data_IF_205357372078
#
_entry.id   IF_205357372078
#
_cell.length_a   1.000
_cell.length_b   1.000
_cell.length_c   1.000
_cell.angle_alpha   90.00
_cell.angle_beta   90.00
_cell.angle_gamma   90.00
#
_symmetry.space_group_name_H-M   'P 1'
#
loop_
_entity.id
_entity.type
_entity.pdbx_description
1 polymer ?
#
# COMPACT_ATOMS: atom_id res chain seq x y z
N UNK A 1 -2.23 -1.37 -0.15
CA UNK A 1 -2.06 -2.82 -1.79
C UNK A 1 -1.19 -3.64 -1.58
N UNK A 2 -1.48 -5.12 -1.37
CA UNK A 2 -0.65 -5.98 -0.92
C UNK A 2 -0.53 -6.72 -2.34
N UNK A 3 0.75 -7.10 -2.13
CA UNK A 3 1.19 -7.98 -3.85
C UNK A 3 1.83 -9.27 -3.25
N UNK A 4 1.88 -10.54 -3.69
CA UNK A 4 2.27 -12.13 -3.05
C UNK A 4 3.74 -12.35 -3.66
N UNK A 5 4.56 -11.90 -4.92
CA UNK A 5 5.05 -12.40 -5.98
C UNK A 5 6.32 -11.12 -5.83
N UNK A 6 7.84 -12.03 -5.94
CA UNK A 6 8.73 -10.94 -6.10
C UNK A 6 9.08 -10.46 -7.33
N UNK A 7 8.82 -11.32 -8.00
CA UNK A 7 8.27 -11.04 -9.68
C UNK A 7 7.46 -9.42 -9.74
N UNK A 8 7.07 -8.99 -8.80
CA UNK A 8 5.83 -8.08 -8.91
C UNK A 8 6.12 -6.72 -8.18
N UNK A 9 7.40 -6.41 -7.50
CA UNK A 9 8.36 -5.85 -7.49
C UNK A 9 8.51 -4.53 -8.17
N UNK A 10 8.42 -5.10 -9.73
CA UNK A 10 8.29 -4.12 -10.79
C UNK A 10 7.15 -3.29 -10.48
N UNK A 11 6.02 -4.42 -10.46
CA UNK A 11 4.81 -3.38 -11.05
C UNK A 11 3.84 -2.57 -9.39
N UNK A 12 4.48 -2.92 -8.45
CA UNK A 12 4.70 -2.39 -7.42
C UNK A 12 5.26 -0.63 -7.63
N UNK A 13 6.34 -0.94 -8.16
CA UNK A 13 7.19 0.32 -8.81
C UNK A 13 6.10 1.02 -9.66
N UNK A 14 5.91 0.47 -10.84
CA UNK A 14 4.85 1.11 -11.83
C UNK A 14 3.83 1.94 -11.18
N UNK A 15 3.43 1.12 -9.98
CA UNK A 15 1.96 1.61 -9.56
C UNK A 15 1.77 2.77 -8.80
N UNK A 16 3.14 3.13 -7.96
CA UNK A 16 3.46 4.07 -7.74
C UNK A 16 3.95 4.97 -8.38
N UNK A 17 4.71 4.76 -9.32
CA UNK A 17 4.78 5.76 -10.42
C UNK A 17 3.95 6.58 -11.01
N UNK A 18 2.83 5.88 -11.31
CA UNK A 18 1.60 6.11 -11.75
C UNK A 18 0.75 6.52 -10.84
N UNK A 19 0.52 6.40 -9.66
CA UNK A 19 0.02 7.05 -8.44
C UNK A 19 0.30 8.69 -8.30
N UNK A 20 1.60 8.10 -7.98
CA UNK A 20 2.72 10.00 -8.22
C UNK A 20 2.36 11.02 -9.22
N UNK A 21 2.28 10.56 -10.36
CA UNK A 21 2.03 11.11 -11.26
C UNK A 21 -0.08 11.63 -12.05
N UNK A 22 -0.34 11.16 -10.88
CA UNK A 22 -1.94 11.66 -10.93
C UNK A 22 -2.53 10.56 -12.63
N UNK A 23 -1.70 9.74 -12.93
CA UNK A 23 -2.28 8.72 -14.26
C UNK A 23 -3.33 7.74 -13.59
N UNK A 24 -3.29 7.20 -12.23
CA UNK A 24 -3.71 5.93 -11.75
C UNK A 24 -4.54 6.42 -10.35
N UNK A 25 -5.57 6.62 -9.85
CA UNK A 25 -5.42 6.39 -8.51
C UNK A 25 -5.68 5.11 -7.77
N UNK A 26 -4.72 5.45 -6.26
CA UNK A 26 -4.70 3.94 -5.52
C UNK A 26 -5.99 3.11 -5.26
N UNK A 27 -6.99 3.80 -5.13
CA UNK A 27 -8.31 2.97 -4.73
C UNK A 27 -8.44 2.08 -6.07
N UNK A 28 -8.21 2.43 -7.17
CA UNK A 28 -8.43 1.82 -8.74
C UNK A 28 -7.05 0.90 -8.66
N UNK A 29 -6.41 1.03 -8.66
CA UNK A 29 -5.19 -0.02 -8.40
C UNK A 29 -5.12 -1.30 -7.46
N UNK A 30 -5.87 -0.63 -6.12
CA UNK A 30 -5.64 -1.72 -4.84
C UNK A 30 -6.86 -2.65 -4.97
N UNK A 31 -8.31 -2.04 -5.57
CA UNK A 31 -9.07 -2.71 -5.86
C UNK A 31 -8.92 -3.59 -6.59
N UNK A 32 -7.81 -3.73 -8.25
CA UNK A 32 -7.58 -4.57 -9.56
C UNK A 32 -6.75 -5.38 -9.27
N UNK A 33 -5.73 -4.53 -8.23
CA UNK A 33 -4.25 -5.55 -8.18
C UNK A 33 -3.59 -6.21 -6.78
N UNK A 34 -4.79 -5.50 -5.68
CA UNK A 34 -4.25 -5.99 -4.21
C UNK A 34 -4.58 -7.17 -3.79
N UNK A 35 -4.11 -8.06 -3.27
CA UNK A 35 -4.42 -9.80 -2.94
C UNK A 35 -4.97 -9.65 -1.97
N UNK A 36 -5.49 -8.10 -0.90
CA UNK A 36 -6.05 -8.11 0.22
C UNK A 36 -7.26 -8.33 0.28
N UNK A 37 -7.79 -8.86 1.59
CA UNK A 37 -9.69 -8.57 1.53
C UNK A 37 -9.76 -7.31 1.58
N UNK A 38 -9.20 -5.88 1.69
CA UNK A 38 -9.25 -4.83 1.82
C UNK A 38 -9.20 -4.08 0.22
N UNK A 39 -9.27 -4.88 -0.71
CA UNK A 39 -9.03 -4.43 -2.10
C UNK A 39 -10.60 -4.11 -2.32
N UNK A 40 -11.57 -4.63 -1.68
CA UNK A 40 -12.86 -4.39 -2.35
C UNK A 40 -13.26 -2.98 -1.74
N UNK A 41 -12.64 -2.65 -0.69
CA UNK A 41 -13.03 -0.80 -0.50
C UNK A 41 -11.85 -0.03 -0.41
N UNK A 42 -11.14 -0.13 -1.88
CA UNK A 42 -9.99 0.40 -2.17
C UNK A 42 -8.82 0.07 -1.18
N UNK A 43 -8.34 -0.90 -0.92
CA UNK A 43 -7.17 -1.01 -0.02
C UNK A 43 -7.45 0.32 1.35
N UNK A 44 -8.52 0.05 1.65
CA UNK A 44 -8.64 1.28 2.93
C UNK A 44 -8.41 0.61 4.13
N UNK A 45 -7.50 0.36 4.99
CA UNK A 45 -7.98 -0.51 6.20
C UNK A 45 -8.58 0.56 7.20
N UNK A 46 -8.78 1.22 7.25
CA UNK A 46 -9.33 2.28 8.33
C UNK A 46 -8.17 2.71 8.98
N UNK A 47 -8.85 3.46 10.50
CA UNK A 47 -7.93 3.97 11.55
C UNK A 47 -7.35 2.89 12.45
N UNK A 48 -5.72 2.60 12.59
CA UNK A 48 -5.56 1.52 13.49
C UNK A 48 -4.41 2.45 14.33
N UNK A 49 -4.07 1.68 15.44
CA UNK A 49 -2.93 2.16 16.36
C UNK A 49 -2.21 1.38 16.26
N UNK A 50 -0.86 1.69 16.86
CA UNK A 50 0.82 0.99 17.03
C UNK A 50 -0.08 -0.57 17.53
N UNK A 51 0.83 -1.20 17.03
CA UNK A 51 1.01 -3.03 17.41
C UNK A 51 -0.36 -3.67 17.02
N UNK A 52 -1.07 -3.01 15.98
CA UNK A 52 -2.48 -3.79 15.20
C UNK A 52 -1.93 -4.52 14.05
N UNK A 53 -0.92 -3.53 13.45
CA UNK A 53 -0.01 -4.26 12.25
C UNK A 53 0.91 -5.01 12.45
N UNK A 54 1.61 -5.61 11.00
CA UNK A 54 2.68 -6.02 11.10
C UNK A 54 4.03 -4.79 11.16
N UNK A 55 4.86 -5.05 11.64
CA UNK A 55 5.94 -3.84 12.75
C UNK A 55 6.60 -3.01 11.32
N UNK A 56 6.96 -3.77 10.11
CA UNK A 56 7.18 -3.42 9.38
C UNK A 56 6.57 -2.05 7.83
N UNK A 57 4.91 -2.39 8.15
CA UNK A 57 3.67 -2.16 8.10
C UNK A 57 3.23 -0.74 8.53
N UNK A 58 3.13 -1.07 9.61
CA UNK A 58 3.07 0.03 11.08
C UNK A 58 3.92 1.16 10.56
N UNK A 59 5.45 0.61 11.30
CA UNK A 59 6.82 1.69 10.52
C UNK A 59 6.74 2.73 9.28
N UNK A 60 6.33 2.18 8.49
CA UNK A 60 6.59 2.96 7.02
C UNK A 60 4.95 3.82 7.14
N UNK A 61 3.72 2.87 7.57
CA UNK A 61 2.81 3.87 7.59
C UNK A 61 3.04 5.47 8.39
N UNK A 62 3.54 4.90 9.91
CA UNK A 62 3.22 6.18 10.77
C UNK A 62 4.82 6.87 10.05
N UNK A 63 5.62 7.19 9.54
CA UNK A 63 6.79 7.33 9.17
C UNK A 63 5.81 8.53 8.00
N UNK A 64 4.95 8.07 7.51
CA UNK A 64 4.63 9.01 5.78
C UNK A 64 3.76 10.10 6.85
N UNK A 65 4.11 11.23 6.04
CA UNK A 65 2.70 12.64 6.11
C UNK A 65 1.76 12.09 5.63
N UNK A 66 0.65 13.20 5.70
CA UNK A 66 -0.62 12.88 5.10
C UNK A 66 -0.57 13.15 3.74
N UNK A 67 -1.04 12.56 3.00
CA UNK A 67 -1.14 11.96 1.29
C UNK A 67 0.37 11.77 0.67
N UNK A 68 0.90 11.20 1.24
CA UNK A 68 2.70 10.92 1.17
C UNK A 68 2.20 8.97 0.32
N UNK A 69 2.95 8.57 0.05
CA UNK A 69 2.43 7.28 -0.43
C UNK A 69 3.94 6.70 -0.14
N UNK A 70 4.36 5.59 0.67
CA UNK A 70 5.25 4.67 1.09
C UNK A 70 6.09 4.33 -0.80
N UNK A 71 7.47 4.13 -0.16
CA UNK A 71 8.12 3.15 -0.53
C UNK A 71 7.56 1.46 -0.97
N UNK A 72 7.96 0.73 -1.28
CA UNK A 72 7.52 -0.56 -1.53
C UNK A 72 7.99 -0.97 -0.09
N UNK A 73 7.35 -1.51 0.88
CA UNK A 73 7.48 -2.80 1.93
C UNK A 73 7.30 -3.77 1.75
N UNK A 74 8.25 -4.35 2.27
CA UNK A 74 8.42 -5.87 2.35
C UNK A 74 7.68 -6.38 3.56
N UNK A 75 6.50 -7.00 3.97
CA UNK A 75 6.68 -7.92 5.07
C UNK A 75 5.94 -9.60 5.08
N UNK A 76 6.06 -10.16 6.27
CA UNK A 76 5.83 -11.82 5.73
C UNK A 76 4.77 -12.26 4.98
N UNK A 77 3.59 -10.88 4.65
CA UNK A 77 2.72 -11.34 3.86
C UNK A 77 2.73 -11.07 2.45
N UNK A 78 4.04 -10.01 1.63
CA UNK A 78 4.12 -10.04 0.82
C UNK A 78 4.44 -8.20 0.90
N UNK A 79 4.11 -7.71 -0.73
CA UNK A 79 4.99 -6.38 -0.76
C UNK A 79 3.58 -5.24 -0.19
N UNK A 80 3.73 -4.12 -0.13
CA UNK A 80 3.10 -3.24 0.64
C UNK A 80 3.29 -1.62 -0.35
N UNK A 81 2.24 -1.41 -0.83
CA UNK A 81 2.13 0.17 -1.02
C UNK A 81 1.29 0.76 0.08
N UNK A 82 1.67 1.80 0.50
CA UNK A 82 0.66 2.77 2.28
C UNK A 82 0.57 4.15 1.22
N UNK A 83 -0.63 4.46 1.15
CA UNK A 83 -1.08 6.21 1.15
C UNK A 83 -1.72 6.45 2.54
N UNK A 84 -1.02 7.08 3.20
CA UNK A 84 -1.75 7.86 4.33
C UNK A 84 -2.25 8.81 4.08
N UNK A 85 -3.73 8.51 4.32
CA UNK A 85 -5.05 9.36 4.45
C UNK A 85 -5.46 10.22 5.49
N UNK A 86 -5.03 9.69 6.46
CA UNK A 86 -5.44 10.40 7.74
C UNK A 86 -4.22 9.96 9.41
#
# INVERSE_FOLDING_TARGET
MLVQGKGEIIYISAYRDEISSGKAEFRTLASKYSDCSSAKNGGDLGYFKRGQMQKPFEEAAFALTLGELSQPVETESGIHIILRTG
#
